data_IF_003802923003
#
_entry.id   IF_003802923003
#
_cell.length_a   1.000
_cell.length_b   1.000
_cell.length_c   1.000
_cell.angle_alpha   90.00
_cell.angle_beta   90.00
_cell.angle_gamma   90.00
#
_symmetry.space_group_name_H-M   'P 1'
#
loop_
_entity.id
_entity.type
_entity.pdbx_description
1 polymer ?
#
# COMPACT_ATOMS: atom_id res chain seq x y z
N UNK A 1 39.58 -15.52 18.48
CA UNK A 1 38.74 -16.37 18.95
C UNK A 1 37.38 -16.36 18.29
N UNK A 2 36.49 -17.37 17.07
CA UNK A 2 35.73 -16.24 16.29
C UNK A 2 34.18 -16.56 17.08
N UNK A 3 33.43 -14.92 17.35
CA UNK A 3 32.33 -15.17 17.98
C UNK A 3 31.32 -15.42 17.30
N UNK A 4 30.54 -16.56 16.92
CA UNK A 4 29.69 -16.84 16.72
C UNK A 4 28.37 -16.61 17.08
N UNK A 5 27.45 -15.46 16.61
CA UNK A 5 26.31 -15.35 17.34
C UNK A 5 25.33 -16.19 16.94
N UNK A 6 25.10 -17.15 17.82
CA UNK A 6 24.14 -18.52 17.90
C UNK A 6 22.70 -17.59 18.46
N UNK A 7 22.49 -16.87 17.25
CA UNK A 7 20.73 -16.29 16.92
C UNK A 7 20.10 -17.05 15.78
N UNK A 8 19.31 -17.44 15.47
CA UNK A 8 18.34 -18.12 14.23
C UNK A 8 18.44 -16.53 13.88
N UNK A 9 18.79 -16.56 12.37
CA UNK A 9 18.88 -14.81 11.78
C UNK A 9 17.46 -14.74 11.16
N UNK A 10 16.41 -14.20 12.39
CA UNK A 10 15.13 -13.96 12.10
C UNK A 10 15.17 -12.93 10.41
N UNK A 11 14.10 -13.51 9.49
CA UNK A 11 13.72 -12.91 8.65
C UNK A 11 13.41 -11.26 8.79
N UNK A 12 13.88 -10.39 8.10
CA UNK A 12 13.59 -8.62 7.74
C UNK A 12 13.63 -8.46 6.83
N UNK A 13 12.34 -7.26 6.02
CA UNK A 13 12.72 -6.75 5.14
C UNK A 13 11.87 -5.10 5.38
N UNK A 14 11.45 -5.19 6.28
CA UNK A 14 11.02 -3.88 6.99
C UNK A 14 12.19 -3.00 7.80
N UNK A 15 12.33 -1.99 7.15
CA UNK A 15 13.41 -0.84 7.92
C UNK A 15 13.21 0.57 7.62
N UNK A 16 11.29 0.74 7.53
CA UNK A 16 11.12 2.15 7.51
C UNK A 16 11.33 3.42 8.47
N UNK A 17 12.37 4.07 8.28
CA UNK A 17 12.89 5.34 9.10
C UNK A 17 10.78 6.24 9.01
N UNK A 18 10.80 6.64 9.61
CA UNK A 18 9.32 7.43 9.96
C UNK A 18 8.81 8.25 9.01
N UNK A 19 8.15 8.35 8.30
CA UNK A 19 7.95 9.31 6.93
C UNK A 19 7.54 10.54 7.34
N UNK A 20 8.51 11.78 7.21
CA UNK A 20 8.83 12.80 7.66
C UNK A 20 8.14 13.74 6.53
N UNK A 21 6.58 14.10 6.81
CA UNK A 21 6.50 15.51 5.25
C UNK A 21 6.14 16.83 5.27
N UNK A 22 6.56 17.04 6.85
CA UNK A 22 6.65 18.30 7.17
C UNK A 22 7.34 19.25 6.47
N UNK A 23 8.57 19.03 5.67
CA UNK A 23 9.37 19.88 4.67
C UNK A 23 8.12 19.96 3.36
N UNK A 24 7.56 19.07 3.33
CA UNK A 24 7.13 18.93 1.68
C UNK A 24 5.55 19.44 2.38
N UNK A 25 4.73 19.58 3.13
CA UNK A 25 3.99 20.77 3.35
C UNK A 25 3.96 22.32 3.44
N UNK A 26 5.33 22.38 4.20
CA UNK A 26 6.35 23.84 3.68
C UNK A 26 6.43 24.35 2.45
N UNK A 27 6.69 23.62 1.59
CA UNK A 27 6.92 23.68 0.29
C UNK A 27 6.16 23.70 -0.53
N UNK A 28 4.68 23.20 -0.51
CA UNK A 28 3.92 23.29 -1.21
C UNK A 28 2.97 24.60 -0.84
N UNK A 29 3.42 24.91 0.47
CA UNK A 29 2.61 26.44 0.89
C UNK A 29 3.24 27.55 0.53
N UNK A 30 4.51 27.44 0.03
CA UNK A 30 5.37 28.16 -1.01
C UNK A 30 5.64 28.39 -2.52
N UNK A 31 4.97 26.75 -2.70
CA UNK A 31 5.37 26.78 -4.15
C UNK A 31 4.02 26.27 -5.14
N UNK A 32 4.26 25.49 -6.03
CA UNK A 32 3.21 24.57 -6.29
C UNK A 32 3.30 22.84 -6.40
N UNK A 33 2.24 22.34 -6.23
CA UNK A 33 2.30 20.74 -6.31
C UNK A 33 3.09 20.43 -7.30
N UNK A 34 2.99 20.99 -8.88
CA UNK A 34 4.24 20.26 -9.30
C UNK A 34 5.95 20.99 -9.40
N UNK A 35 5.97 22.42 -8.35
CA UNK A 35 7.51 22.13 -8.24
C UNK A 35 7.98 21.31 -7.05
N UNK A 36 7.24 21.35 -6.23
CA UNK A 36 7.58 20.02 -4.72
C UNK A 36 7.43 18.92 -5.18
N UNK A 37 6.63 18.48 -6.12
CA UNK A 37 6.25 16.63 -6.70
C UNK A 37 7.85 15.86 -7.01
N UNK A 38 8.66 16.45 -7.19
CA UNK A 38 9.96 15.89 -7.32
C UNK A 38 10.64 15.01 -6.30
N UNK A 39 10.71 16.08 -5.23
CA UNK A 39 11.24 15.47 -3.42
C UNK A 39 10.36 14.89 -3.14
N UNK A 40 8.93 15.21 -2.82
CA UNK A 40 8.35 14.25 -2.31
C UNK A 40 7.93 13.37 -2.66
N UNK A 41 8.19 13.18 -4.61
CA UNK A 41 8.36 11.72 -4.93
C UNK A 41 9.18 10.86 -4.64
N UNK A 42 10.13 11.76 -4.56
CA UNK A 42 11.83 11.01 -4.19
C UNK A 42 11.58 10.32 -2.37
N UNK A 43 11.26 10.69 -1.89
CA UNK A 43 10.87 10.77 -0.36
C UNK A 43 9.74 9.83 -0.49
N UNK A 44 8.86 9.75 -0.87
CA UNK A 44 7.75 8.16 -0.85
C UNK A 44 8.18 7.47 -1.10
N UNK A 45 9.08 7.25 -2.70
CA UNK A 45 9.59 6.00 -2.83
C UNK A 45 10.18 5.27 -1.93
N UNK A 46 11.75 6.45 -1.75
CA UNK A 46 12.28 5.78 -0.26
C UNK A 46 11.57 5.12 0.71
N UNK A 47 10.69 5.75 1.29
CA UNK A 47 9.86 5.35 2.32
C UNK A 47 9.29 3.79 1.80
N UNK A 48 8.07 4.06 0.79
CA UNK A 48 7.75 2.72 0.42
C UNK A 48 8.76 1.65 0.15
N UNK A 49 10.16 1.82 -0.08
CA UNK A 49 10.77 0.76 -0.67
C UNK A 49 11.26 0.37 0.67
N UNK A 50 11.52 0.73 1.96
CA UNK A 50 12.04 0.44 2.81
C UNK A 50 10.75 -0.10 4.00
N UNK A 51 9.40 0.02 3.59
CA UNK A 51 8.40 -0.22 4.49
C UNK A 51 8.39 -1.78 5.02
N UNK A 52 8.52 -2.50 4.04
CA UNK A 52 8.42 -4.01 4.19
C UNK A 52 7.53 -4.96 5.33
N UNK A 53 7.48 -5.95 5.23
CA UNK A 53 5.87 -6.36 6.47
C UNK A 53 6.39 -7.61 7.49
N UNK A 54 7.98 -7.72 7.12
CA UNK A 54 8.25 -8.69 8.28
C UNK A 54 9.50 -8.08 8.76
N UNK A 55 8.96 -7.71 10.14
CA UNK A 55 9.77 -6.97 11.40
C UNK A 55 10.53 -8.32 12.67
N UNK A 56 11.74 -8.49 12.87
CA UNK A 56 12.00 -9.70 13.59
C UNK A 56 11.30 -10.95 13.51
N UNK A 57 10.83 -11.60 12.13
CA UNK A 57 10.43 -13.16 11.60
C UNK A 57 8.94 -12.43 11.72
N UNK A 58 8.53 -12.09 12.35
CA UNK A 58 6.88 -11.38 12.47
C UNK A 58 6.33 -10.28 11.26
N UNK A 59 5.08 -11.32 10.75
CA UNK A 59 4.32 -10.63 9.64
C UNK A 59 4.10 -9.57 10.58
N UNK A 60 3.57 -8.06 9.38
CA UNK A 60 3.24 -7.09 10.27
C UNK A 60 1.81 -6.88 8.77
N UNK A 61 1.22 -6.09 9.59
CA UNK A 61 -0.40 -5.97 9.07
C UNK A 61 0.01 -4.67 7.67
N UNK A 62 -1.23 -4.92 6.48
CA UNK A 62 -0.93 -3.65 5.74
C UNK A 62 -1.61 -2.71 6.32
N UNK A 63 -1.48 -1.62 6.99
CA UNK A 63 -1.68 -0.44 7.32
C UNK A 63 -2.26 0.87 6.24
N UNK A 64 -3.26 1.67 7.10
CA UNK A 64 -3.26 3.24 6.33
C UNK A 64 -2.41 3.89 6.16
N UNK A 65 -1.40 3.85 7.23
CA UNK A 65 0.07 4.93 6.42
C UNK A 65 0.50 4.83 5.29
N UNK A 66 1.05 2.85 5.14
CA UNK A 66 1.32 2.25 3.71
C UNK A 66 0.63 2.73 2.90
N UNK A 67 -0.62 2.64 2.88
CA UNK A 67 -1.47 2.69 1.63
C UNK A 67 -2.11 4.44 1.15
N UNK A 68 -1.41 5.01 2.21
CA UNK A 68 -1.79 6.63 1.80
C UNK A 68 -0.94 7.21 1.31
N UNK A 69 0.20 6.40 1.90
CA UNK A 69 1.79 7.18 0.88
C UNK A 69 1.79 6.55 -0.97
N UNK A 70 1.31 5.13 -0.86
CA UNK A 70 1.32 4.66 -1.60
C UNK A 70 0.24 5.52 -3.00
N UNK A 71 -0.69 5.89 -2.23
CA UNK A 71 -1.56 6.60 -3.02
C UNK A 71 -1.43 8.55 -3.32
N UNK A 72 -0.83 9.20 -2.48
CA UNK A 72 -0.20 10.29 -1.96
C UNK A 72 0.84 10.61 -3.62
N UNK A 73 1.88 9.15 -3.87
CA UNK A 73 3.19 9.64 -4.40
C UNK A 73 2.08 9.13 -5.78
N UNK A 74 1.30 8.50 -6.03
CA UNK A 74 0.11 7.85 -7.49
C UNK A 74 -0.19 9.67 -8.20
N UNK A 75 -1.53 10.14 -6.80
CA UNK A 75 -2.13 11.38 -7.04
C UNK A 75 -1.02 12.44 -6.97
N UNK A 76 -0.02 12.66 -6.55
CA UNK A 76 0.94 13.68 -6.92
C UNK A 76 1.57 13.63 -8.35
N UNK A 77 1.94 12.71 -9.01
CA UNK A 77 2.47 12.35 -10.08
C UNK A 77 1.25 12.71 -11.18
N UNK A 78 0.44 12.37 -10.76
CA UNK A 78 -1.22 12.68 -11.93
C UNK A 78 -1.03 14.17 -12.08
N UNK A 79 -1.33 15.10 -10.72
CA UNK A 79 -1.27 16.42 -10.36
C UNK A 79 -0.37 16.74 -11.03
N UNK A 80 0.83 16.58 -10.85
CA UNK A 80 2.16 17.32 -11.39
C UNK A 80 2.33 17.26 -12.80
N UNK A 81 1.96 15.88 -13.56
CA UNK A 81 1.55 16.12 -15.07
C UNK A 81 0.39 16.98 -15.49
N UNK A 82 -0.12 17.19 -14.85
CA UNK A 82 -1.53 17.91 -15.49
C UNK A 82 -1.10 19.54 -15.74
N UNK A 83 -1.37 20.02 -16.91
CA UNK A 83 -0.85 21.29 -17.27
C UNK A 83 -1.84 22.30 -16.23
N UNK A 84 -3.18 21.64 -16.17
CA UNK A 84 -4.27 22.60 -15.32
C UNK A 84 -4.78 21.63 -14.57
N UNK A 85 -4.40 21.24 -13.62
CA UNK A 85 -5.28 20.32 -12.34
C UNK A 85 -6.15 21.42 -11.98
N UNK A 86 -7.31 20.50 -11.61
CA UNK A 86 -8.19 20.98 -11.31
C UNK A 86 -8.42 21.00 -9.60
N UNK A 87 -9.27 22.25 -8.90
CA UNK A 87 -9.05 22.92 -7.42
C UNK A 87 -9.33 21.38 -6.61
N UNK A 88 -10.29 20.62 -6.91
CA UNK A 88 -10.73 19.35 -6.54
C UNK A 88 -9.46 18.03 -6.07
N UNK A 89 -8.14 18.16 -7.43
CA UNK A 89 -7.59 17.22 -7.37
C UNK A 89 -6.46 17.92 -6.61
N UNK A 90 -5.96 19.24 -6.81
CA UNK A 90 -5.47 19.91 -5.75
C UNK A 90 -5.24 20.07 -4.09
N UNK A 91 -6.83 20.06 -3.98
CA UNK A 91 -7.21 19.75 -2.41
C UNK A 91 -6.78 18.38 -2.06
N UNK A 92 -7.33 17.84 -3.14
CA UNK A 92 -7.19 16.16 -2.38
C UNK A 92 -5.80 15.82 -2.44
N UNK A 93 -4.48 16.27 -3.59
CA UNK A 93 -3.66 15.58 -2.70
C UNK A 93 -2.75 16.36 -1.35
N UNK A 94 -3.09 17.46 -1.12
CA UNK A 94 -3.15 18.38 0.23
C UNK A 94 -4.05 17.77 1.20
N UNK A 95 -4.57 17.06 1.46
CA UNK A 95 -5.44 16.19 1.99
C UNK A 95 -4.28 15.02 2.47
N UNK A 96 -4.06 14.49 0.86
CA UNK A 96 -3.53 13.15 1.65
C UNK A 96 -2.11 12.99 2.03
N UNK A 97 -0.99 14.72 1.62
CA UNK A 97 0.07 15.27 2.11
C UNK A 97 -0.37 15.34 3.78
N UNK A 98 -1.07 16.09 4.34
CA UNK A 98 -1.84 15.95 5.79
C UNK A 98 -1.93 14.95 6.49
N UNK A 99 -2.38 14.36 5.99
CA UNK A 99 -2.77 12.52 6.56
C UNK A 99 -2.06 11.42 6.19
N UNK A 100 -1.00 11.50 5.41
CA UNK A 100 -0.22 10.49 5.00
C UNK A 100 1.00 9.24 6.50
N UNK A 101 1.04 10.83 6.65
CA UNK A 101 1.86 9.93 8.26
C UNK A 101 1.90 10.00 9.66
N UNK A 102 0.14 10.13 9.49
CA UNK A 102 -0.75 9.29 10.65
C UNK A 102 -2.02 8.31 10.22
N UNK A 103 -1.78 7.92 8.96
CA UNK A 103 -2.49 7.01 8.16
C UNK A 103 -4.26 7.63 8.20
N UNK A 104 -4.03 8.68 7.86
CA UNK A 104 -5.97 9.54 8.11
C UNK A 104 -5.51 9.00 6.11
N UNK A 105 -6.76 8.35 5.89
CA UNK A 105 -7.04 7.72 4.53
C UNK A 105 -8.53 8.18 4.57
N UNK A 106 -8.53 8.57 3.18
CA UNK A 106 -9.97 9.25 2.44
C UNK A 106 -10.51 8.01 2.35
N UNK A 107 -11.57 8.26 2.36
CA UNK A 107 -13.01 7.35 2.17
C UNK A 107 -12.98 6.80 0.52
N UNK A 108 -13.39 6.14 0.26
CA UNK A 108 -13.74 6.09 -1.76
C UNK A 108 -14.47 7.16 -2.10
N UNK A 109 -15.33 7.29 -1.55
CA UNK A 109 -16.12 8.96 -1.68
C UNK A 109 -15.75 10.14 -1.85
N UNK A 110 -14.31 10.57 -1.36
CA UNK A 110 -13.83 12.05 -1.21
C UNK A 110 -12.71 11.89 -2.49
N UNK A 111 -12.69 10.36 -2.77
CA UNK A 111 -11.66 10.63 -4.00
C UNK A 111 -12.30 11.54 -5.58
N UNK A 112 -11.59 12.31 -6.28
CA UNK A 112 -12.14 12.87 -7.01
C UNK A 112 -12.37 12.01 -8.27
N UNK A 113 -13.29 11.84 -9.48
CA UNK A 113 -13.28 11.08 -10.72
C UNK A 113 -12.34 10.60 -11.01
N UNK A 114 -10.96 12.04 -11.35
CA UNK A 114 -10.11 11.92 -12.25
C UNK A 114 -8.73 11.32 -11.56
N UNK A 115 -8.77 10.99 -10.03
CA UNK A 115 -7.92 9.98 -9.19
C UNK A 115 -8.16 8.85 -9.13
N UNK A 116 -9.31 8.12 -9.36
CA UNK A 116 -9.89 6.96 -9.02
C UNK A 116 -8.80 6.34 -9.32
N UNK A 117 -8.25 5.84 -10.87
CA UNK A 117 -7.18 4.93 -11.38
C UNK A 117 -6.19 4.99 -10.34
N UNK A 118 -5.58 6.51 -10.30
CA UNK A 118 -4.51 6.38 -9.45
C UNK A 118 -4.56 5.71 -8.14
N UNK A 119 -5.64 5.83 -7.67
CA UNK A 119 -5.92 5.25 -6.19
C UNK A 119 -5.67 3.64 -6.25
N UNK A 120 -6.53 3.16 -7.50
CA UNK A 120 -6.50 2.26 -8.00
C UNK A 120 -5.18 1.40 -7.86
N UNK A 121 -4.82 2.06 -8.42
CA UNK A 121 -3.06 1.27 -8.89
C UNK A 121 -2.13 1.59 -7.37
N UNK A 122 -2.34 2.69 -6.91
CA UNK A 122 -1.71 3.14 -5.82
C UNK A 122 -1.87 1.70 -4.81
N UNK A 123 -3.47 1.21 -4.66
CA UNK A 123 -3.79 -0.41 -3.59
C UNK A 123 -3.07 -1.25 -4.63
N UNK A 124 -3.40 -1.55 -5.75
CA UNK A 124 -3.08 -2.50 -6.66
C UNK A 124 -1.28 -3.13 -6.31
N UNK A 125 -0.42 -1.80 -6.31
CA UNK A 125 0.91 -1.77 -5.68
C UNK A 125 1.41 -1.98 -4.34
N UNK A 126 0.64 -1.07 -3.53
CA UNK A 126 1.23 -1.70 -2.20
C UNK A 126 0.58 -3.13 -1.52
N UNK A 127 -0.64 -4.01 -2.07
CA UNK A 127 -0.90 -4.87 -2.00
C UNK A 127 -0.22 -6.15 -2.87
N UNK A 128 0.60 -5.60 -4.10
CA UNK A 128 1.51 -6.60 -4.52
C UNK A 128 2.56 -6.41 -3.41
N UNK A 129 3.38 -5.94 -2.77
CA UNK A 129 4.11 -5.63 -2.23
C UNK A 129 4.29 -6.59 -0.92
N UNK A 130 3.11 -5.70 -0.45
CA UNK A 130 2.51 -6.91 1.00
C UNK A 130 2.55 -8.32 0.29
N UNK A 131 1.88 -8.75 -0.67
CA UNK A 131 1.81 -10.26 -0.86
C UNK A 131 3.34 -10.81 -1.45
N UNK A 132 4.17 -9.85 -1.99
CA UNK A 132 5.71 -10.67 -1.69
C UNK A 132 6.27 -11.08 -0.86
N UNK A 133 6.06 -10.07 0.59
CA UNK A 133 6.81 -10.14 1.64
C UNK A 133 5.75 -11.39 1.92
N UNK A 134 4.51 -11.68 1.94
CA UNK A 134 4.09 -12.85 2.50
C UNK A 134 4.28 -14.02 2.28
N UNK A 135 4.35 -13.99 0.86
CA UNK A 135 5.18 -15.20 -0.17
C UNK A 135 6.20 -15.83 0.65
N UNK A 136 7.47 -14.64 1.11
CA UNK A 136 8.94 -14.59 1.72
C UNK A 136 8.38 -15.58 2.75
N UNK A 137 7.87 -14.70 3.29
CA UNK A 137 7.19 -15.20 4.99
C UNK A 137 6.69 -16.71 5.18
N UNK A 138 5.81 -17.15 4.27
CA UNK A 138 5.07 -19.02 4.42
C UNK A 138 6.73 -19.47 3.84
N UNK A 139 7.18 -18.84 3.05
CA UNK A 139 8.72 -19.58 2.72
C UNK A 139 9.13 -20.90 4.25
N UNK A 140 8.85 -20.08 5.64
CA UNK A 140 9.50 -20.59 7.24
C UNK A 140 8.04 -21.17 7.87
N UNK A 141 6.82 -20.43 6.89
CA UNK A 141 5.66 -20.72 8.12
C UNK A 141 4.76 -21.39 6.88
N UNK A 142 4.69 -22.83 6.31
CA UNK A 142 3.70 -23.03 5.27
C UNK A 142 2.67 -23.56 5.51
N UNK A 143 1.43 -22.56 4.76
CA UNK A 143 -0.05 -22.68 4.94
C UNK A 143 -0.53 -22.93 3.03
N UNK A 144 -0.64 -24.18 3.00
CA UNK A 144 -1.32 -24.63 1.39
C UNK A 144 -2.40 -23.55 1.10
N UNK A 145 -3.15 -23.58 2.22
CA UNK A 145 -4.73 -22.93 1.77
C UNK A 145 -4.60 -21.12 1.62
N UNK A 146 -3.77 -20.53 2.42
CA UNK A 146 -3.32 -18.78 2.57
C UNK A 146 -2.55 -18.81 1.10
N UNK A 147 -1.45 -19.80 0.61
CA UNK A 147 -0.80 -19.83 -0.48
C UNK A 147 -1.42 -19.89 -1.84
N UNK A 148 -2.94 -20.41 -1.83
CA UNK A 148 -4.00 -20.73 -2.88
C UNK A 148 -4.69 -19.62 -3.00
N UNK A 149 -5.34 -18.86 -1.70
CA UNK A 149 -5.76 -17.36 -1.68
C UNK A 149 -5.02 -16.46 -2.04
N UNK A 150 -3.43 -16.11 -1.95
CA UNK A 150 -2.62 -15.39 -2.38
C UNK A 150 -2.09 -15.39 -4.04
N UNK A 151 -2.11 -16.45 -4.44
CA UNK A 151 -2.37 -16.41 -5.79
C UNK A 151 -3.61 -16.38 -6.67
N UNK A 152 -4.88 -16.44 -5.96
CA UNK A 152 -5.99 -15.71 -6.24
C UNK A 152 -6.24 -14.45 -6.45
N UNK A 153 -5.77 -13.84 -5.29
CA UNK A 153 -5.07 -12.21 -5.10
C UNK A 153 -4.13 -11.66 -5.96
N UNK A 154 -3.23 -12.38 -6.36
CA UNK A 154 -2.20 -11.98 -7.31
C UNK A 154 -2.92 -11.56 -8.54
N UNK A 155 -4.12 -12.39 -9.20
CA UNK A 155 -4.42 -11.98 -10.63
C UNK A 155 -5.15 -11.21 -10.47
N UNK A 156 -5.75 -10.84 -9.44
CA UNK A 156 -6.87 -9.22 -9.20
C UNK A 156 -6.28 -8.39 -9.09
N UNK A 157 -4.74 -8.59 -8.58
CA UNK A 157 -4.07 -7.21 -8.56
C UNK A 157 -2.83 -7.12 -10.30
N UNK A 158 -2.41 -8.26 -10.62
CA UNK A 158 -2.32 -8.28 -12.06
C UNK A 158 -3.17 -7.70 -12.87
N UNK A 159 -4.83 -7.80 -12.74
CA UNK A 159 -5.17 -7.52 -13.80
C UNK A 159 -5.31 -5.89 -13.74
N UNK A 160 -5.64 -5.17 -12.39
CA UNK A 160 -5.14 -3.78 -11.73
C UNK A 160 -4.38 -2.98 -12.45
N UNK A 161 -2.95 -3.67 -12.32
CA UNK A 161 -1.90 -3.20 -12.72
C UNK A 161 -1.99 -3.03 -14.55
N UNK A 162 -2.66 -3.62 -15.19
CA UNK A 162 -2.58 -3.97 -16.84
C UNK A 162 -3.65 -2.85 -17.23
N UNK A 163 -5.14 -2.65 -16.23
CA UNK A 163 -5.65 -1.51 -16.62
C UNK A 163 -4.97 0.03 -15.91
N UNK A 164 -4.13 -0.01 -15.57
CA UNK A 164 -2.99 1.22 -15.22
C UNK A 164 -4.11 1.60 -13.74
N UNK A 165 -4.66 0.72 -12.90
CA UNK A 165 -5.82 1.41 -12.07
C UNK A 165 -6.90 1.33 -11.89
N UNK A 166 -7.67 1.53 -13.51
CA UNK A 166 -9.29 1.57 -13.87
C UNK A 166 -9.71 0.23 -13.83
N UNK A 167 -10.22 0.92 -12.15
CA UNK A 167 -11.51 -0.56 -11.67
C UNK A 167 -12.11 0.80 -10.62
N UNK A 168 -13.41 0.01 -10.04
CA UNK A 168 -14.23 0.63 -9.39
C UNK A 168 -13.56 0.32 -7.69
N UNK A 169 -13.35 1.78 -6.85
CA UNK A 169 -12.84 2.19 -6.03
C UNK A 169 -13.51 1.17 -4.87
N UNK A 170 -14.23 0.64 -4.76
CA UNK A 170 -15.10 -0.70 -3.83
C UNK A 170 -14.14 -2.26 -4.01
N UNK A 171 -14.25 -2.30 -5.54
CA UNK A 171 -13.11 -3.56 -6.09
C UNK A 171 -11.90 -3.34 -5.20
N UNK A 172 -11.11 -2.42 -5.40
CA UNK A 172 -9.80 -1.64 -4.85
C UNK A 172 -10.02 -2.06 -3.31
N UNK A 173 -10.73 -1.32 -2.72
CA UNK A 173 -11.28 -1.64 -1.05
C UNK A 173 -11.59 -2.73 -0.84
N UNK A 174 -11.80 -3.71 -1.95
CA UNK A 174 -11.63 -5.15 -1.51
C UNK A 174 -10.69 -6.15 -1.58
N UNK A 175 -9.90 -5.53 -2.39
CA UNK A 175 -8.65 -6.16 -2.79
C UNK A 175 -7.56 -6.44 -0.94
N UNK A 176 -7.76 -4.60 -0.77
CA UNK A 176 -6.80 -4.18 0.35
C UNK A 176 -7.91 -5.16 1.63
N UNK A 177 -9.19 -5.31 1.83
CA UNK A 177 -9.82 -6.00 2.56
C UNK A 177 -9.37 -7.71 2.85
N UNK A 178 -9.50 -7.74 1.62
CA UNK A 178 -9.15 -9.67 1.05
C UNK A 178 -7.74 -10.26 1.90
N UNK A 179 -6.87 -8.77 1.86
CA UNK A 179 -4.99 -8.88 2.14
C UNK A 179 -5.41 -9.35 3.49
N UNK A 180 -5.73 -8.20 4.48
CA UNK A 180 -6.06 -8.25 5.87
C UNK A 180 -6.63 -8.87 6.70
N UNK A 181 -7.58 -9.60 5.93
CA UNK A 181 -8.28 -10.97 6.63
C UNK A 181 -7.53 -12.30 6.17
N UNK A 182 -6.19 -12.42 5.14
CA UNK A 182 -5.33 -13.47 5.15
C UNK A 182 -4.43 -13.05 6.06
N UNK A 183 -4.05 -11.31 6.91
CA UNK A 183 -3.07 -10.98 7.37
C UNK A 183 -3.94 -11.97 9.31
N UNK A 184 -4.84 -11.77 9.41
CA UNK A 184 -5.61 -11.93 10.54
C UNK A 184 -5.70 -13.52 10.30
N UNK A 185 -6.37 -14.08 9.04
CA UNK A 185 -5.85 -15.47 9.20
C UNK A 185 -4.67 -16.43 9.91
N UNK A 186 -3.57 -15.94 9.62
CA UNK A 186 -2.29 -16.36 10.34
C UNK A 186 -1.76 -16.02 10.87
N UNK A 187 -2.81 -14.70 11.82
CA UNK A 187 -2.28 -14.24 13.29
C UNK A 187 -2.55 -14.55 14.08
N UNK A 188 -4.08 -14.67 14.17
CA UNK A 188 -4.56 -15.33 15.04
C UNK A 188 -5.14 -16.20 15.02
N UNK A 189 -4.91 -17.75 13.43
CA UNK A 189 -5.33 -18.88 13.51
C UNK A 189 -6.91 -18.88 13.33
N UNK A 190 -7.31 -17.54 12.04
CA UNK A 190 -8.64 -17.86 12.19
C UNK A 190 -9.43 -18.05 10.64
N UNK A 191 -9.79 -19.11 10.65
CA UNK A 191 -10.42 -19.59 9.33
C UNK A 191 -11.97 -19.34 9.24
N UNK A 192 -11.95 -18.46 9.60
CA UNK A 192 -13.28 -17.40 9.47
C UNK A 192 -12.57 -15.86 8.28
N UNK A 193 -11.66 -15.80 8.70
CA UNK A 193 -11.06 -14.87 8.08
C UNK A 193 -10.72 -14.99 6.87
N UNK A 194 -10.22 -16.05 6.74
CA UNK A 194 -9.10 -16.80 5.53
C UNK A 194 -10.52 -17.51 4.68
N UNK A 195 -11.91 -17.68 4.66
CA UNK A 195 -13.15 -17.93 4.56
C UNK A 195 -13.67 -16.25 3.91
N UNK A 196 -13.50 -15.70 4.35
CA UNK A 196 -14.14 -14.07 4.28
C UNK A 196 -12.93 -13.65 3.09
N UNK A 197 -11.79 -13.43 3.01
CA UNK A 197 -10.89 -13.34 2.19
C UNK A 197 -11.54 -14.14 0.64
N UNK A 198 -11.30 -15.05 0.67
CA UNK A 198 -11.61 -16.07 -0.76
C UNK A 198 -13.20 -15.38 -1.03
N UNK A 199 -13.93 -14.96 0.15
CA UNK A 199 -15.80 -14.91 -0.41
C UNK A 199 -15.52 -12.86 -0.98
N UNK A 200 -14.68 -12.58 -0.57
CA UNK A 200 -14.20 -10.81 -1.22
C UNK A 200 -13.89 -11.25 -2.47
N UNK A 201 -12.90 -12.32 -2.79
CA UNK A 201 -12.35 -12.42 -3.71
C UNK A 201 -13.06 -12.58 -4.99
N UNK A 202 -13.86 -13.84 -4.46
CA UNK A 202 -14.71 -14.44 -5.09
C UNK A 202 -15.96 -13.51 -5.96
N UNK A 203 -16.65 -12.22 -4.93
CA UNK A 203 -16.81 -11.82 -5.67
C UNK A 203 -16.93 -10.40 -6.47
N UNK A 204 -15.26 -10.35 -6.76
CA UNK A 204 -15.18 -9.81 -8.34
C UNK A 204 -14.57 -10.46 -9.73
N UNK A 205 -15.11 -11.71 -9.30
CA UNK A 205 -15.47 -12.18 -10.36
C UNK A 205 -17.09 -12.05 -11.45
#
# INVERSE_FOLDING_TARGET
MKSVGVGDRKRHTSSPETLDLSPHRTAVSDTTIRDAAPELKADLRDYIRQVGFIHGGELRPLDDETLVAYELLHAVDVVARSNRPTDDEQLYVLDLLRGADTGDRPAPGEVPDSLADARGLAYADAVDDYRRDLSVWLDDHPNTEVRTTLGTLSNYVKRAEALDGAMPLDESETLVLATRDIYTSIVDDDLDALASARDRLASLL
#
